data_IF_529328093493
#
_entry.id   IF_529328093493
#
_cell.length_a   1.000
_cell.length_b   1.000
_cell.length_c   1.000
_cell.angle_alpha   90.00
_cell.angle_beta   90.00
_cell.angle_gamma   90.00
#
_symmetry.space_group_name_H-M   'P 1'
#
loop_
_entity.id
_entity.type
_entity.pdbx_description
1 polymer ?
#
# COMPACT_ATOMS: atom_id res chain seq x y z
N UNK A 1 -51.06 -45.65 11.20
CA UNK A 1 -49.81 -46.87 11.53
C UNK A 1 -48.53 -46.30 11.14
N UNK A 2 -47.41 -46.31 12.73
CA UNK A 2 -46.79 -45.90 12.86
C UNK A 2 -45.60 -46.86 13.23
N UNK A 3 -44.63 -46.81 12.57
CA UNK A 3 -43.47 -47.95 12.13
C UNK A 3 -41.82 -47.31 12.97
N UNK A 4 -41.63 -47.72 14.33
CA UNK A 4 -40.76 -47.03 14.99
C UNK A 4 -39.38 -47.82 14.59
N UNK A 5 -38.49 -47.48 14.00
CA UNK A 5 -37.23 -48.23 13.77
C UNK A 5 -36.10 -48.02 15.18
N UNK A 6 -36.08 -48.57 15.77
CA UNK A 6 -34.80 -48.80 17.26
C UNK A 6 -33.53 -48.88 16.36
N UNK A 7 -32.46 -48.03 16.59
CA UNK A 7 -31.37 -47.46 16.96
C UNK A 7 -30.65 -48.06 17.73
N UNK A 8 -29.39 -49.21 17.77
CA UNK A 8 -29.00 -49.38 18.24
C UNK A 8 -27.20 -48.60 18.60
N UNK A 9 -27.60 -48.50 20.28
CA UNK A 9 -26.17 -48.12 20.07
C UNK A 9 -25.01 -49.25 20.68
N UNK A 10 -24.02 -48.59 19.82
CA UNK A 10 -22.56 -49.62 19.79
C UNK A 10 -21.87 -48.44 20.79
N UNK A 11 -21.27 -49.37 21.79
CA UNK A 11 -20.64 -48.50 23.01
C UNK A 11 -19.09 -48.86 22.82
N UNK A 12 -18.21 -47.63 22.35
CA UNK A 12 -16.76 -47.40 21.86
C UNK A 12 -15.71 -47.44 23.03
N UNK A 13 -15.43 -49.01 23.22
CA UNK A 13 -14.29 -49.12 24.65
C UNK A 13 -12.84 -47.91 24.15
N UNK A 14 -12.82 -47.15 25.32
CA UNK A 14 -11.57 -46.52 25.41
C UNK A 14 -10.20 -47.79 26.27
N UNK A 15 -9.53 -47.53 25.21
CA UNK A 15 -7.81 -47.84 25.59
C UNK A 15 -7.43 -46.63 26.69
N UNK A 16 -6.67 -47.52 27.49
CA UNK A 16 -6.22 -46.45 28.79
C UNK A 16 -4.38 -45.49 27.64
N UNK A 17 -4.20 -44.82 27.86
CA UNK A 17 -2.39 -44.00 27.88
C UNK A 17 -1.51 -44.43 28.67
N UNK A 18 -0.68 -44.77 28.05
CA UNK A 18 0.80 -44.84 29.20
C UNK A 18 1.57 -43.64 29.23
N UNK A 19 1.38 -43.25 30.21
CA UNK A 19 2.00 -42.06 30.43
C UNK A 19 3.85 -42.50 30.19
N UNK A 20 4.71 -42.62 29.58
CA UNK A 20 5.92 -42.84 29.55
C UNK A 20 6.79 -41.23 30.48
N UNK A 21 7.52 -41.40 31.40
CA UNK A 21 8.29 -40.06 31.90
C UNK A 21 9.47 -40.00 31.48
N UNK A 22 10.32 -38.87 30.73
CA UNK A 22 11.46 -38.75 30.52
C UNK A 22 12.14 -37.70 32.01
N UNK A 23 13.07 -38.57 32.31
CA UNK A 23 13.97 -38.25 33.50
C UNK A 23 14.65 -37.22 32.62
N UNK A 24 14.61 -35.81 33.27
CA UNK A 24 15.63 -34.89 32.94
C UNK A 24 17.06 -35.10 33.81
N UNK A 25 18.12 -35.16 32.96
CA UNK A 25 19.62 -34.78 33.74
C UNK A 25 19.67 -33.77 33.94
N UNK A 26 20.32 -33.17 34.95
CA UNK A 26 20.87 -31.91 35.40
C UNK A 26 22.33 -31.76 35.16
N UNK A 27 22.85 -30.71 34.40
CA UNK A 27 24.57 -30.46 33.74
C UNK A 27 24.09 -29.15 34.62
N UNK A 28 25.82 -28.80 35.67
CA UNK A 28 25.76 -27.32 35.82
C UNK A 28 26.69 -27.01 35.23
N UNK A 29 27.26 -25.35 34.74
CA UNK A 29 27.99 -24.80 33.94
C UNK A 29 28.96 -24.67 35.10
N UNK A 30 30.24 -24.89 34.28
CA UNK A 30 31.55 -24.53 35.12
C UNK A 30 32.09 -23.37 34.34
N UNK A 31 32.55 -22.50 34.91
CA UNK A 31 32.73 -21.11 34.51
C UNK A 31 33.93 -21.02 34.55
N UNK A 32 34.35 -20.74 33.34
CA UNK A 32 35.86 -20.06 32.56
C UNK A 32 35.85 -18.82 32.71
N UNK A 33 36.56 -18.21 33.32
CA UNK A 33 37.16 -16.42 33.62
C UNK A 33 37.99 -16.89 32.57
N UNK A 34 37.89 -15.83 31.42
CA UNK A 34 38.86 -15.35 30.77
C UNK A 34 39.32 -14.04 30.72
N UNK A 35 40.61 -13.03 31.54
CA UNK A 35 41.05 -11.76 31.79
C UNK A 35 41.14 -11.32 30.01
N UNK A 36 40.69 -10.29 30.82
CA UNK A 36 40.29 -9.11 29.72
C UNK A 36 41.09 -8.34 29.58
N UNK A 37 42.11 -8.02 28.50
CA UNK A 37 43.46 -7.07 27.94
C UNK A 37 42.75 -5.51 28.28
N UNK A 38 43.66 -4.09 28.85
CA UNK A 38 43.34 -2.90 28.27
C UNK A 38 42.63 -2.64 27.03
N UNK A 39 41.80 -1.56 26.96
CA UNK A 39 41.76 -0.83 25.89
C UNK A 39 42.41 0.26 25.48
N UNK A 40 43.31 0.58 24.29
CA UNK A 40 43.93 1.46 23.65
C UNK A 40 43.03 2.62 23.36
N UNK A 41 43.37 4.07 23.75
CA UNK A 41 42.80 4.57 23.80
C UNK A 41 42.63 5.92 22.56
N UNK A 42 41.97 5.55 21.27
CA UNK A 42 41.82 6.08 19.98
C UNK A 42 41.30 7.66 20.33
N UNK A 43 42.17 8.50 19.69
CA UNK A 43 41.88 9.83 19.49
C UNK A 43 40.89 10.07 18.80
N UNK A 44 39.89 11.05 18.42
CA UNK A 44 39.17 11.25 17.48
C UNK A 44 39.86 12.38 16.33
N UNK A 45 39.99 11.54 15.06
CA UNK A 45 40.45 12.82 13.99
C UNK A 45 39.47 13.53 13.52
N UNK A 46 39.33 15.24 13.71
CA UNK A 46 38.64 15.77 12.78
C UNK A 46 38.62 15.87 11.39
N UNK A 47 36.95 15.21 11.28
CA UNK A 47 36.51 15.12 9.82
C UNK A 47 36.61 16.46 9.57
N UNK A 48 36.77 17.16 8.44
CA UNK A 48 36.10 18.51 7.87
C UNK A 48 35.02 18.31 7.22
N UNK A 49 33.74 18.31 7.41
CA UNK A 49 32.79 18.24 6.30
C UNK A 49 32.53 19.08 5.11
N UNK A 50 33.29 18.71 4.23
CA UNK A 50 32.97 19.55 2.88
C UNK A 50 31.42 19.54 2.60
N UNK A 51 30.59 20.56 2.82
CA UNK A 51 29.25 20.76 2.34
C UNK A 51 28.99 20.31 0.89
N UNK A 52 28.19 19.06 1.02
CA UNK A 52 28.05 18.35 -0.88
C UNK A 52 27.27 19.38 -1.31
N UNK A 53 27.50 19.68 -1.79
CA UNK A 53 26.49 20.93 -3.40
C UNK A 53 25.07 20.23 -3.58
N UNK A 54 23.95 21.39 -2.99
CA UNK A 54 23.04 21.05 -3.02
C UNK A 54 22.05 20.19 -4.54
N UNK A 55 21.40 19.34 -4.60
CA UNK A 55 20.93 18.06 -5.37
C UNK A 55 19.97 19.39 -6.31
N UNK A 56 20.13 19.22 -7.70
CA UNK A 56 18.95 20.30 -8.04
C UNK A 56 17.87 19.15 -8.15
N UNK A 57 16.97 19.62 -7.80
CA UNK A 57 15.10 19.20 -7.23
C UNK A 57 14.83 18.60 -8.53
N UNK A 58 14.28 17.36 -7.93
CA UNK A 58 13.78 16.41 -9.03
C UNK A 58 12.25 17.32 -9.25
N UNK A 59 11.67 16.72 -10.84
CA UNK A 59 10.72 16.88 -11.18
C UNK A 59 9.40 17.16 -9.89
N UNK A 60 9.66 15.64 -9.54
CA UNK A 60 8.81 15.75 -8.57
C UNK A 60 8.66 16.94 -7.21
N UNK A 61 9.36 17.51 -7.14
CA UNK A 61 9.75 18.47 -5.89
C UNK A 61 9.11 19.38 -6.16
N UNK A 62 8.70 19.88 -7.46
CA UNK A 62 7.59 20.74 -8.12
C UNK A 62 6.37 20.88 -8.02
N UNK A 63 5.82 19.62 -7.46
CA UNK A 63 4.89 19.48 -7.39
C UNK A 63 3.94 19.44 -6.18
N UNK A 64 5.00 20.09 -4.99
CA UNK A 64 4.79 19.82 -3.82
C UNK A 64 5.38 21.25 -3.57
N UNK A 65 5.47 22.65 -4.38
CA UNK A 65 5.79 23.83 -4.19
C UNK A 65 4.17 24.15 -3.57
N UNK A 66 4.36 24.77 -2.53
CA UNK A 66 2.72 26.12 -2.35
C UNK A 66 2.82 26.63 -3.44
N UNK A 67 1.06 26.75 -3.93
CA UNK A 67 0.53 27.59 -5.01
C UNK A 67 1.17 28.79 -4.62
N UNK A 68 2.18 29.62 -4.91
CA UNK A 68 2.69 30.91 -5.41
C UNK A 68 1.90 31.37 -6.53
N UNK A 69 0.63 32.17 -6.49
CA UNK A 69 -0.06 32.66 -7.27
C UNK A 69 -0.43 32.05 -8.82
N UNK A 70 -1.34 30.78 -8.66
CA UNK A 70 -1.92 29.96 -9.07
C UNK A 70 -2.89 30.84 -9.83
N UNK A 71 -3.34 30.95 -11.05
CA UNK A 71 -4.93 31.07 -11.34
C UNK A 71 -5.97 30.42 -10.90
N UNK A 72 -6.83 30.35 -9.88
CA UNK A 72 -7.89 30.01 -9.71
C UNK A 72 -8.95 29.90 -10.48
N UNK A 73 -9.91 28.84 -10.81
CA UNK A 73 -11.33 29.16 -11.74
C UNK A 73 -11.83 27.69 -10.59
N UNK A 74 -13.35 28.44 -10.70
CA UNK A 74 -14.37 27.53 -10.13
C UNK A 74 -14.25 26.97 -8.47
N UNK A 75 -13.91 28.29 -8.26
CA UNK A 75 -13.35 27.62 -6.28
C UNK A 75 -15.21 27.64 -5.89
N UNK A 76 -15.04 26.38 -4.87
CA UNK A 76 -15.67 26.32 -3.89
C UNK A 76 -15.03 25.68 -2.68
N UNK A 77 -15.51 25.63 -1.63
CA UNK A 77 -15.70 25.23 -0.15
C UNK A 77 -14.83 24.10 -0.17
N UNK A 78 -14.68 23.43 -1.13
CA UNK A 78 -13.79 21.95 -1.17
C UNK A 78 -13.31 21.91 -2.56
N UNK A 79 -12.47 22.48 -3.61
CA UNK A 79 -11.42 22.85 -3.74
C UNK A 79 -12.00 23.58 -5.32
N UNK A 80 -10.95 23.51 -6.23
CA UNK A 80 -11.04 24.34 -7.18
C UNK A 80 -10.30 23.69 -8.17
N UNK A 81 -10.20 24.19 -9.88
CA UNK A 81 -9.56 23.87 -11.04
C UNK A 81 -8.38 24.95 -11.15
N UNK A 82 -7.17 24.87 -11.46
CA UNK A 82 -6.68 25.47 -12.10
C UNK A 82 -6.74 26.09 -13.73
N UNK A 83 -6.28 27.51 -13.93
CA UNK A 83 -6.59 28.54 -15.15
C UNK A 83 -6.44 27.33 -16.14
N UNK A 84 -5.59 26.55 -15.95
CA UNK A 84 -5.18 25.97 -17.50
C UNK A 84 -6.21 24.83 -17.17
N UNK A 85 -6.59 24.34 -16.45
CA UNK A 85 -7.97 23.11 -16.26
C UNK A 85 -6.88 21.60 -16.17
N UNK A 86 -5.35 21.85 -16.21
CA UNK A 86 -4.53 20.84 -16.03
C UNK A 86 -5.30 19.61 -14.62
N UNK A 87 -5.31 20.59 -13.71
CA UNK A 87 -5.74 19.67 -12.56
C UNK A 87 -7.18 20.09 -11.70
N UNK A 88 -8.03 19.53 -11.02
CA UNK A 88 -8.64 19.79 -9.84
C UNK A 88 -8.13 19.56 -8.58
N UNK A 89 -8.05 20.81 -7.48
CA UNK A 89 -7.97 20.38 -6.40
C UNK A 89 -8.64 20.40 -5.35
N UNK A 90 -8.14 19.59 -4.33
CA UNK A 90 -9.53 19.15 -3.53
C UNK A 90 -8.96 19.49 -2.02
N UNK A 91 -9.18 20.50 -1.04
CA UNK A 91 -8.42 20.71 0.29
C UNK A 91 -8.94 20.17 1.20
N UNK A 92 -10.10 19.16 1.40
CA UNK A 92 -10.79 18.62 2.28
C UNK A 92 -10.66 16.93 2.09
N UNK A 93 -11.13 15.77 2.43
CA UNK A 93 -11.09 14.26 2.45
C UNK A 93 -12.79 14.38 2.48
N UNK A 94 -13.51 15.59 3.09
CA UNK A 94 -14.80 15.34 3.57
C UNK A 94 -15.60 15.93 2.40
N UNK A 95 -15.55 15.53 0.99
CA UNK A 95 -16.39 16.11 -0.13
C UNK A 95 -18.23 15.58 0.01
N UNK A 96 -18.99 16.52 -0.51
CA UNK A 96 -20.50 15.61 -0.95
C UNK A 96 -21.05 14.28 -1.22
N UNK A 97 -20.15 13.71 -1.87
CA UNK A 97 -19.89 12.59 -2.13
C UNK A 97 -18.56 12.16 -2.60
N UNK A 98 -18.10 11.16 -2.92
CA UNK A 98 -16.43 10.45 -3.38
C UNK A 98 -16.41 11.15 -4.87
N UNK A 99 -15.49 12.01 -5.04
CA UNK A 99 -14.95 12.77 -6.01
C UNK A 99 -13.29 12.12 -6.51
N UNK A 100 -13.71 10.85 -7.91
CA UNK A 100 -12.88 10.38 -8.56
C UNK A 100 -12.12 10.61 -9.30
N UNK A 101 -10.50 10.34 -10.00
CA UNK A 101 -10.02 10.40 -10.99
C UNK A 101 -9.93 8.72 -11.69
N UNK A 102 -9.92 8.55 -12.74
CA UNK A 102 -10.03 7.18 -14.03
C UNK A 102 -8.55 7.47 -14.25
N UNK A 103 -7.62 7.04 -14.07
CA UNK A 103 -6.07 6.82 -14.23
C UNK A 103 -6.21 5.49 -15.29
N UNK A 104 -5.74 5.30 -16.50
CA UNK A 104 -6.32 4.45 -17.62
C UNK A 104 -4.91 4.50 -18.83
N UNK A 105 -4.70 3.35 -19.02
CA UNK A 105 -3.31 3.31 -20.37
C UNK A 105 -4.09 3.17 -21.73
N UNK A 106 -5.53 2.50 -21.20
CA UNK A 106 -6.51 1.85 -22.38
C UNK A 106 -6.73 0.43 -22.02
N UNK A 107 -5.87 -0.23 -21.16
CA UNK A 107 -5.60 -1.78 -21.18
C UNK A 107 -6.16 -1.86 -19.79
N UNK A 108 -5.15 -1.37 -19.05
CA UNK A 108 -5.19 -1.09 -17.29
C UNK A 108 -6.03 0.09 -16.82
N UNK A 109 -6.20 -0.18 -16.16
CA UNK A 109 -6.71 1.34 -14.52
C UNK A 109 -7.02 1.37 -13.44
N UNK A 110 -7.12 2.14 -13.11
CA UNK A 110 -7.22 2.38 -11.85
C UNK A 110 -8.50 3.64 -11.38
N UNK A 111 -9.60 3.21 -10.55
CA UNK A 111 -10.07 4.10 -9.99
C UNK A 111 -9.64 4.84 -8.41
N UNK A 112 -9.64 6.02 -8.19
CA UNK A 112 -8.82 6.74 -6.76
C UNK A 112 -9.40 8.04 -6.52
N UNK A 113 -9.97 7.76 -5.58
CA UNK A 113 -11.07 9.24 -4.97
C UNK A 113 -10.12 10.00 -4.32
N UNK A 114 -10.46 10.95 -3.85
CA UNK A 114 -10.09 12.02 -2.97
C UNK A 114 -9.73 11.41 -1.38
N UNK A 115 -10.69 10.24 -1.00
CA UNK A 115 -10.09 10.00 0.63
C UNK A 115 -8.88 8.79 0.08
N UNK A 116 -8.42 8.55 -0.67
CA UNK A 116 -7.10 7.57 -1.08
C UNK A 116 -8.20 5.72 -1.68
N UNK A 117 -9.57 6.34 -1.62
CA UNK A 117 -10.26 4.63 -1.71
C UNK A 117 -10.24 4.65 -3.11
N UNK A 118 -10.49 3.35 -3.72
CA UNK A 118 -10.67 2.74 -5.17
C UNK A 118 -10.11 1.47 -5.52
N UNK A 119 -9.96 1.17 -7.25
CA UNK A 119 -10.33 -0.10 -7.32
C UNK A 119 -9.11 -0.23 -8.74
N UNK A 120 -8.64 -1.35 -8.61
CA UNK A 120 -7.70 -1.66 -10.19
C UNK A 120 -8.67 -3.01 -10.59
N UNK A 121 -8.76 -2.14 -12.21
CA UNK A 121 -9.02 -2.83 -13.28
C UNK A 121 -7.98 -3.34 -14.44
N UNK A 122 -8.57 -4.37 -15.83
CA UNK A 122 -8.00 -4.52 -16.66
C UNK A 122 -9.01 -4.97 -17.87
N UNK A 123 -8.36 -4.77 -19.30
CA UNK A 123 -9.70 -4.67 -20.09
C UNK A 123 -11.46 -4.17 -19.52
N UNK A 124 -11.16 -3.24 -18.91
CA UNK A 124 -12.52 -2.78 -18.24
C UNK A 124 -12.74 -2.94 -17.16
N UNK A 125 -13.89 -1.84 -16.30
CA UNK A 125 -13.97 -1.88 -14.95
C UNK A 125 -14.88 -3.40 -14.69
N UNK A 126 -15.52 -4.07 -15.15
CA UNK A 126 -16.48 -5.14 -15.03
C UNK A 126 -15.15 -6.32 -14.45
N UNK A 127 -13.94 -6.00 -15.30
CA UNK A 127 -12.47 -7.45 -14.80
C UNK A 127 -11.84 -6.43 -13.79
N UNK A 128 -12.14 -6.57 -12.55
CA UNK A 128 -12.22 -6.25 -11.29
C UNK A 128 -10.24 -6.91 -10.90
N UNK A 129 -9.37 -6.07 -10.60
CA UNK A 129 -8.12 -6.58 -9.66
C UNK A 129 -8.34 -6.84 -8.17
N UNK A 130 -8.98 -5.73 -7.92
CA UNK A 130 -8.77 -5.18 -6.44
C UNK A 130 -10.42 -4.88 -5.83
N UNK A 131 -10.75 -5.50 -4.71
CA UNK A 131 -11.86 -5.48 -4.27
C UNK A 131 -12.54 -3.68 -4.68
N UNK A 132 -13.64 -3.58 -4.46
CA UNK A 132 -14.53 -2.38 -4.72
C UNK A 132 -15.77 -2.63 -4.11
N UNK A 133 -16.29 -2.05 -3.16
CA UNK A 133 -17.59 -1.78 -2.72
C UNK A 133 -18.51 -0.81 -3.34
N UNK A 134 -19.02 -0.26 -4.40
CA UNK A 134 -19.74 0.71 -4.69
C UNK A 134 -20.87 2.05 -3.44
N UNK A 135 -20.89 1.18 -2.20
CA UNK A 135 -21.24 1.95 -1.36
C UNK A 135 -20.56 3.19 -1.27
N UNK A 136 -21.17 4.38 -1.44
CA UNK A 136 -20.25 5.97 -1.79
C UNK A 136 -20.49 6.55 -0.08
N UNK A 137 -21.08 6.00 0.30
CA UNK A 137 -21.55 6.36 2.04
C UNK A 137 -19.99 5.98 2.87
N UNK A 138 -19.86 4.42 2.82
CA UNK A 138 -18.70 4.10 3.65
C UNK A 138 -17.11 4.38 3.15
N UNK A 139 -17.11 4.07 1.71
CA UNK A 139 -15.94 4.53 0.80
C UNK A 139 -14.87 3.15 1.34
N UNK A 140 -14.86 2.38 1.92
CA UNK A 140 -14.31 0.87 2.75
C UNK A 140 -13.89 -0.46 2.07
N UNK A 141 -13.72 -0.11 0.98
CA UNK A 141 -12.86 -0.98 -0.52
C UNK A 141 -11.74 -0.48 -0.75
N UNK A 142 -11.08 -1.70 -1.32
CA UNK A 142 -9.94 -0.71 -2.37
C UNK A 142 -8.68 -1.24 -1.56
N UNK A 143 -7.54 -0.15 -1.72
CA UNK A 143 -6.38 0.08 -1.83
C UNK A 143 -5.83 1.06 -0.41
N UNK A 144 -5.06 0.86 0.49
CA UNK A 144 -4.85 1.32 1.48
C UNK A 144 -3.01 1.65 1.96
N UNK A 145 -2.92 2.65 2.09
CA UNK A 145 -1.43 3.03 2.89
C UNK A 145 -1.53 3.55 4.60
N UNK A 146 -1.02 2.31 5.33
CA UNK A 146 -1.19 2.46 6.76
C UNK A 146 0.37 3.49 7.19
N UNK A 147 0.54 4.64 8.39
CA UNK A 147 1.28 4.72 8.92
C UNK A 147 1.55 4.24 10.09
N UNK A 148 2.36 3.48 10.91
CA UNK A 148 2.35 3.34 12.40
C UNK A 148 3.79 3.87 12.72
N UNK A 149 3.73 4.96 13.84
CA UNK A 149 4.83 5.24 14.46
C UNK A 149 5.27 4.04 15.25
N UNK A 150 6.40 4.17 15.52
CA UNK A 150 6.72 2.95 16.56
C UNK A 150 6.71 3.18 17.90
N UNK A 151 7.19 4.22 17.97
CA UNK A 151 7.53 5.28 19.29
C UNK A 151 5.95 5.24 20.16
N UNK A 152 4.88 5.58 19.82
CA UNK A 152 4.00 6.28 20.26
C UNK A 152 2.92 5.17 19.79
N UNK A 153 3.36 4.31 18.95
CA UNK A 153 2.06 2.93 18.78
C UNK A 153 1.08 4.07 17.96
N UNK A 154 0.70 4.89 17.59
CA UNK A 154 0.14 5.76 16.95
C UNK A 154 0.17 5.39 15.47
N UNK A 155 -1.28 5.28 14.96
CA UNK A 155 -1.11 4.96 13.53
C UNK A 155 -2.48 5.34 12.79
N UNK A 156 -1.94 5.79 11.90
CA UNK A 156 -3.27 6.42 10.30
C UNK A 156 -2.69 6.34 9.48
N UNK A 157 -4.15 6.73 8.35
CA UNK A 157 -3.79 6.21 6.85
C UNK A 157 -3.02 7.31 5.94
N UNK A 158 -1.66 7.15 5.30
CA UNK A 158 -0.93 7.23 4.50
C UNK A 158 -2.07 8.68 3.41
N UNK A 159 -3.17 8.76 3.30
CA UNK A 159 -4.29 8.96 2.27
C UNK A 159 -4.95 9.71 4.04
N UNK A 160 -6.66 9.77 3.42
CA UNK A 160 -7.80 9.88 4.66
C UNK A 160 -8.29 8.20 4.65
N UNK A 161 -8.96 7.64 4.26
CA UNK A 161 -9.17 6.27 4.67
C UNK A 161 -7.86 5.26 4.72
N UNK A 162 -8.14 4.03 5.32
CA UNK A 162 -9.70 4.02 6.33
C UNK A 162 -9.33 4.44 7.40
N UNK A 163 -8.59 4.57 8.04
CA UNK A 163 -8.38 5.16 9.61
C UNK A 163 -9.41 6.56 9.87
N UNK A 164 -9.73 7.22 8.94
CA UNK A 164 -10.07 8.63 9.43
C UNK A 164 -9.45 9.41 10.25
N UNK A 165 -8.41 9.31 10.27
CA UNK A 165 -7.82 10.79 11.50
C UNK A 165 -7.49 12.31 10.91
N UNK A 166 -7.89 13.17 11.46
CA UNK A 166 -8.23 14.36 11.09
C UNK A 166 -6.69 14.85 11.00
N UNK A 167 -6.33 14.98 9.61
CA UNK A 167 -4.94 15.42 9.25
C UNK A 167 -4.27 16.98 9.58
N UNK A 168 -3.47 17.37 9.56
CA UNK A 168 -3.22 18.87 9.85
C UNK A 168 -2.95 19.69 8.68
N UNK A 169 -2.87 18.87 7.36
CA UNK A 169 -2.87 19.34 6.11
C UNK A 169 -3.40 18.76 5.08
N UNK A 170 -4.61 18.81 3.91
CA UNK A 170 -4.77 17.61 3.38
C UNK A 170 -5.18 18.48 2.01
N UNK A 171 -4.31 17.62 1.08
CA UNK A 171 -4.72 18.15 -0.64
C UNK A 171 -4.36 17.35 -1.27
N UNK A 172 -5.54 16.91 -2.44
CA UNK A 172 -5.72 16.30 -3.39
C UNK A 172 -5.61 16.89 -4.95
N UNK A 173 -4.93 16.41 -5.76
CA UNK A 173 -4.73 16.76 -7.23
C UNK A 173 -4.93 16.25 -7.79
N UNK A 174 -6.35 15.83 -8.21
CA UNK A 174 -6.29 14.72 -9.88
C UNK A 174 -6.18 16.03 -10.80
N UNK A 175 -5.20 15.05 -11.48
CA UNK A 175 -4.22 15.81 -12.85
C UNK A 175 -4.87 14.61 -13.82
N UNK A 176 -4.37 15.12 -15.18
CA UNK A 176 -4.45 14.22 -16.43
C UNK A 176 -3.36 12.97 -16.14
N UNK A 177 -3.88 11.85 -15.77
CA UNK A 177 -3.02 10.95 -16.21
C UNK A 177 -2.81 10.47 -14.53
N UNK A 178 -2.95 11.45 -13.62
CA UNK A 178 -2.25 11.04 -12.44
C UNK A 178 -3.19 11.44 -11.04
N UNK A 179 -2.94 11.32 -9.87
CA UNK A 179 -3.25 11.90 -8.99
C UNK A 179 -2.56 11.81 -7.55
N UNK A 180 -2.50 12.93 -7.23
CA UNK A 180 -1.77 13.26 -5.97
C UNK A 180 -2.15 13.18 -4.93
N UNK A 181 -2.44 13.09 -3.41
CA UNK A 181 -2.65 13.15 -2.58
C UNK A 181 -1.58 13.24 -1.59
N UNK A 182 -1.98 14.47 -0.89
CA UNK A 182 -0.56 15.08 0.17
C UNK A 182 -1.46 14.93 1.49
N UNK A 183 -1.17 14.83 2.54
CA UNK A 183 -1.41 14.88 3.87
C UNK A 183 -0.37 14.78 5.01
N UNK A 184 -0.57 15.42 6.46
CA UNK A 184 0.46 16.10 7.39
C UNK A 184 -0.40 15.53 8.57
N UNK A 185 -0.07 14.78 9.04
CA UNK A 185 -0.39 14.49 10.87
C UNK A 185 0.89 13.95 11.26
N UNK A 186 0.77 14.45 12.51
CA UNK A 186 1.66 14.32 13.67
C UNK A 186 3.41 14.58 13.28
N UNK A 187 3.56 15.66 12.61
CA UNK A 187 4.61 15.86 11.85
C UNK A 187 4.82 14.98 10.99
N UNK A 188 4.25 14.34 10.27
CA UNK A 188 5.00 13.79 9.12
C UNK A 188 4.39 13.84 8.04
N UNK A 189 4.39 14.33 6.69
CA UNK A 189 3.77 14.49 5.64
C UNK A 189 4.33 13.01 4.92
N UNK A 190 3.24 12.96 4.15
CA UNK A 190 3.16 11.71 3.31
C UNK A 190 2.33 12.18 1.83
N UNK A 191 2.85 12.19 0.52
CA UNK A 191 2.58 12.30 -0.48
C UNK A 191 2.58 11.18 -1.08
N UNK A 192 1.70 11.11 -1.82
CA UNK A 192 1.34 9.79 -2.64
C UNK A 192 0.66 10.00 -4.27
N UNK A 193 1.52 10.00 -4.80
CA UNK A 193 1.17 10.27 -6.56
C UNK A 193 1.29 8.51 -7.19
N UNK A 194 -0.64 8.46 -7.72
CA UNK A 194 -0.56 7.21 -8.22
C UNK A 194 -0.95 7.91 -9.55
N UNK A 195 -0.42 6.83 -10.75
CA UNK A 195 -0.98 6.11 -12.04
C UNK A 195 -0.06 5.14 -12.66
N UNK A 196 -1.18 4.94 -14.01
CA UNK A 196 -0.51 3.70 -14.75
C UNK A 196 0.35 3.88 -15.43
N UNK A 197 1.28 2.88 -15.62
CA UNK A 197 2.00 2.71 -17.08
C UNK A 197 1.53 2.62 -17.87
N UNK A 198 2.56 3.89 -18.78
CA UNK A 198 1.86 3.99 -20.05
C UNK A 198 1.94 2.97 -21.05
N UNK A 199 2.41 1.83 -21.23
CA UNK A 199 2.09 0.32 -21.98
C UNK A 199 2.80 -0.30 -21.27
N UNK A 200 2.52 -0.47 -20.07
CA UNK A 200 2.26 -1.89 -18.42
C UNK A 200 1.30 -2.05 -17.93
N UNK A 201 0.70 -2.99 -17.78
CA UNK A 201 -0.50 -3.49 -17.25
C UNK A 201 -0.45 -3.38 -15.90
N UNK A 202 0.13 -2.16 -15.34
CA UNK A 202 0.41 -1.99 -14.11
C UNK A 202 0.13 -0.39 -13.57
N UNK A 203 -0.35 -0.44 -12.25
CA UNK A 203 -0.25 1.10 -11.59
C UNK A 203 0.78 0.85 -10.77
N UNK A 204 1.00 2.47 -10.42
CA UNK A 204 2.67 2.94 -9.47
C UNK A 204 1.76 3.62 -8.22
N UNK A 205 2.38 3.55 -7.46
CA UNK A 205 1.96 4.30 -5.84
C UNK A 205 3.43 5.16 -5.71
N UNK A 206 3.80 6.02 -5.77
CA UNK A 206 4.45 6.79 -5.41
C UNK A 206 4.70 7.45 -4.19
N UNK A 207 4.70 7.54 -3.57
CA UNK A 207 5.18 7.49 -2.24
C UNK A 207 6.28 8.27 -1.57
N UNK A 208 5.99 9.66 -0.84
CA UNK A 208 7.23 10.66 -0.25
C UNK A 208 6.62 10.73 1.03
N UNK A 209 8.23 10.02 2.03
CA UNK A 209 7.46 10.67 3.59
C UNK A 209 8.91 11.16 3.94
N UNK A 210 8.08 12.29 4.60
CA UNK A 210 8.94 13.06 5.35
C UNK A 210 9.10 13.63 6.55
N UNK A 211 9.59 13.54 7.79
CA UNK A 211 9.60 13.87 8.82
C UNK A 211 9.84 15.37 8.79
N UNK A 212 9.14 15.74 9.57
CA UNK A 212 9.13 17.25 10.14
C UNK A 212 9.68 17.78 10.98
N UNK A 213 9.44 17.00 11.88
CA UNK A 213 9.97 17.39 13.36
C UNK A 213 11.64 17.17 13.76
N UNK A 214 12.12 17.49 14.89
CA UNK A 214 13.43 17.82 15.15
C UNK A 214 14.06 16.45 15.65
N UNK A 215 13.22 15.69 16.12
CA UNK A 215 13.42 14.45 16.76
C UNK A 215 13.64 13.44 15.10
N UNK A 216 14.19 12.33 15.95
CA UNK A 216 14.15 10.75 14.58
C UNK A 216 12.84 10.19 14.71
N UNK A 217 12.59 9.85 13.69
CA UNK A 217 10.92 8.96 13.57
C UNK A 217 11.16 7.53 13.40
N UNK A 218 10.85 6.20 13.63
CA UNK A 218 10.67 5.60 13.67
C UNK A 218 9.23 4.87 13.29
N UNK A 219 9.17 4.60 11.89
CA UNK A 219 8.16 4.26 11.49
C UNK A 219 7.83 2.82 10.34
N UNK A 220 6.38 2.35 10.73
CA UNK A 220 6.17 1.21 9.95
C UNK A 220 5.22 1.15 8.94
N UNK A 221 5.25 1.03 7.61
CA UNK A 221 4.61 1.51 6.19
C UNK A 221 4.07 0.29 6.10
N UNK A 222 2.24 0.23 6.02
CA UNK A 222 2.07 -0.84 5.93
C UNK A 222 0.93 -0.46 4.35
N UNK A 223 1.27 -1.85 2.97
CA UNK A 223 0.18 -1.44 1.76
C UNK A 223 -0.81 -2.84 2.65
N UNK A 224 -1.93 -2.60 2.01
CA UNK A 224 -2.53 -3.38 1.62
C UNK A 224 -3.82 -2.83 0.75
N UNK A 225 -4.06 -4.37 0.00
CA UNK A 225 -5.23 -4.22 -1.01
C UNK A 225 -6.17 -6.10 -0.81
N UNK A 226 -7.24 -6.00 -1.36
CA UNK A 226 -8.04 -7.18 -1.20
C UNK A 226 -7.91 -7.37 -2.64
N UNK A 227 -7.64 -8.53 -3.17
CA UNK A 227 -7.78 -9.14 -4.88
C UNK A 227 -9.42 -9.23 -4.49
N UNK A 228 -9.61 -9.39 -6.09
CA UNK A 228 -10.90 -9.66 -6.29
C UNK A 228 -11.03 -9.87 -8.08
N UNK A 229 -11.20 -11.22 -8.37
CA UNK A 229 -10.88 -11.34 -9.89
C UNK A 229 -11.96 -11.95 -10.54
N UNK A 230 -13.37 -11.55 -10.47
CA UNK A 230 -14.39 -12.01 -10.86
C UNK A 230 -15.31 -10.76 -10.43
N UNK A 231 -15.75 -10.62 -11.45
CA UNK A 231 -17.21 -10.02 -11.98
C UNK A 231 -18.61 -10.59 -12.34
N UNK A 232 -19.53 -10.22 -12.09
CA UNK A 232 -20.07 -8.61 -11.08
C UNK A 232 -20.39 -8.71 -9.75
N UNK A 233 -20.68 -9.98 -9.09
CA UNK A 233 -20.90 -10.86 -7.93
C UNK A 233 -19.85 -10.46 -6.95
N UNK A 234 -19.78 -9.75 -5.59
CA UNK A 234 -18.91 -9.82 -4.22
C UNK A 234 -18.19 -10.98 -4.17
N UNK A 235 -17.79 -12.30 -5.04
CA UNK A 235 -17.79 -12.94 -3.89
C UNK A 235 -16.77 -13.77 -3.12
N UNK A 236 -16.55 -13.37 -1.95
CA UNK A 236 -15.63 -13.92 -1.33
C UNK A 236 -15.40 -15.08 -1.33
N UNK A 237 -16.39 -16.22 -1.39
CA UNK A 237 -16.03 -17.63 -1.21
C UNK A 237 -15.31 -18.23 -3.06
N UNK A 238 -15.50 -17.66 -3.55
CA UNK A 238 -14.98 -17.96 -4.74
C UNK A 238 -13.55 -17.28 -4.99
N UNK A 239 -12.95 -16.37 -4.55
CA UNK A 239 -11.60 -15.44 -4.77
C UNK A 239 -10.56 -16.79 -3.60
N UNK A 240 -11.61 -17.37 -2.24
CA UNK A 240 -10.43 -18.38 -1.17
C UNK A 240 -10.47 -19.12 -1.82
N UNK A 241 -11.81 -20.01 -2.78
CA UNK A 241 -11.27 -21.58 -3.25
C UNK A 241 -10.28 -21.34 -4.33
N UNK A 242 -10.14 -20.55 -5.10
CA UNK A 242 -9.72 -20.60 -6.78
C UNK A 242 -8.30 -19.68 -6.69
N UNK A 243 -8.14 -18.51 -5.89
CA UNK A 243 -6.94 -17.63 -5.78
C UNK A 243 -5.95 -17.95 -4.80
N UNK A 244 -4.70 -18.42 -5.42
CA UNK A 244 -3.38 -18.84 -5.04
C UNK A 244 -2.96 -17.47 -4.75
N UNK A 245 -2.03 -17.72 -3.49
CA UNK A 245 -1.13 -16.16 -2.88
C UNK A 245 0.35 -16.81 -2.30
N UNK A 246 1.40 -15.79 -3.00
CA UNK A 246 2.69 -17.00 -2.62
C UNK A 246 3.51 -15.27 -2.52
N UNK A 247 4.42 -15.27 -1.33
CA UNK A 247 5.38 -14.25 -1.62
C UNK A 247 6.58 -14.51 -1.95
N UNK A 248 7.43 -13.52 -2.90
CA UNK A 248 8.49 -13.85 -3.30
C UNK A 248 9.54 -12.80 -2.32
N UNK A 249 10.29 -13.40 -1.31
CA UNK A 249 11.34 -12.79 -0.98
C UNK A 249 12.38 -11.97 -1.56
N UNK A 250 12.73 -12.11 -2.95
CA UNK A 250 13.80 -12.05 -3.44
C UNK A 250 13.42 -10.40 -4.30
N UNK A 251 11.74 -10.50 -4.40
CA UNK A 251 11.23 -9.40 -5.54
C UNK A 251 10.18 -8.79 -4.32
N UNK A 252 10.41 -8.79 -3.30
CA UNK A 252 9.44 -8.35 -2.61
C UNK A 252 8.38 -7.71 -2.77
N UNK A 253 7.66 -8.97 -2.85
CA UNK A 253 6.24 -8.97 -3.92
C UNK A 253 5.32 -10.12 -3.26
N UNK A 254 4.18 -9.73 -3.34
CA UNK A 254 3.25 -11.04 -3.59
C UNK A 254 2.29 -11.11 -4.62
N UNK A 255 2.51 -12.48 -4.88
CA UNK A 255 1.79 -12.47 -6.35
C UNK A 255 0.54 -13.56 -6.04
N UNK A 256 -0.62 -13.40 -6.69
CA UNK A 256 -1.76 -14.09 -6.49
C UNK A 256 -2.07 -14.71 -7.90
N UNK A 257 -2.05 -15.88 -7.80
CA UNK A 257 -2.72 -16.92 -9.42
C UNK A 257 -4.36 -16.73 -9.13
N UNK A 258 -4.54 -16.29 -10.63
CA UNK A 258 -5.96 -16.00 -10.60
C UNK A 258 -6.39 -17.47 -11.07
N UNK A 259 -8.00 -17.67 -11.29
CA UNK A 259 -8.39 -19.02 -11.66
C UNK A 259 -8.24 -18.88 -13.41
N UNK A 260 -7.66 -18.37 -13.58
CA UNK A 260 -7.52 -18.13 -15.09
C UNK A 260 -6.16 -18.54 -15.64
N UNK A 261 -5.38 -18.65 -14.32
CA UNK A 261 -4.29 -18.79 -14.52
C UNK A 261 -3.08 -17.98 -14.87
N UNK A 262 -3.53 -16.36 -14.59
CA UNK A 262 -2.56 -15.50 -14.91
C UNK A 262 -1.92 -14.77 -13.49
N UNK A 263 -1.58 -13.88 -13.70
CA UNK A 263 -0.90 -13.51 -12.09
C UNK A 263 -1.04 -11.96 -12.27
N UNK A 264 -1.20 -11.77 -10.58
CA UNK A 264 -1.58 -10.33 -9.85
C UNK A 264 -0.52 -10.67 -9.40
N UNK A 265 0.18 -9.37 -9.15
CA UNK A 265 1.30 -9.18 -8.06
C UNK A 265 0.82 -7.90 -7.76
N UNK A 266 1.31 -7.73 -6.16
CA UNK A 266 1.70 -5.97 -5.23
C UNK A 266 3.07 -6.56 -4.90
N UNK A 267 3.64 -4.91 -5.50
CA UNK A 267 5.71 -4.95 -4.72
C UNK A 267 5.83 -3.50 -4.30
N UNK A 268 6.81 -4.06 -3.40
CA UNK A 268 7.30 -2.25 -3.21
C UNK A 268 8.85 -2.16 -3.39
N UNK A 269 9.56 -1.06 -3.55
CA UNK A 269 10.77 -1.75 -3.44
C UNK A 269 11.59 -1.42 -2.61
N UNK A 270 11.35 -1.40 -1.38
CA UNK A 270 12.37 -1.98 -0.29
C UNK A 270 12.19 -2.91 0.45
N UNK A 271 12.91 -3.26 1.48
CA UNK A 271 12.62 -4.80 2.17
C UNK A 271 11.44 -4.60 2.91
N UNK A 272 10.55 -5.99 2.58
CA UNK A 272 9.87 -6.21 3.28
C UNK A 272 10.21 -6.65 4.72
N UNK A 273 9.77 -6.30 5.69
CA UNK A 273 9.95 -6.70 7.42
C UNK A 273 8.53 -8.27 7.39
N UNK A 274 7.60 -8.08 7.68
CA UNK A 274 6.85 -8.94 7.46
C UNK A 274 5.75 -8.91 6.76
N UNK A 275 4.69 -9.64 5.98
CA UNK A 275 4.01 -9.71 5.17
C UNK A 275 2.43 -10.65 5.59
N UNK A 276 1.49 -10.02 4.92
CA UNK A 276 0.25 -11.73 4.98
C UNK A 276 -0.39 -11.48 3.37
N UNK A 277 -0.98 -12.73 3.05
CA UNK A 277 -1.88 -13.20 2.21
C UNK A 277 -3.38 -12.93 2.94
N UNK A 278 -3.81 -13.34 3.99
CA UNK A 278 -4.77 -13.63 4.96
C UNK A 278 -5.39 -12.41 5.18
N UNK A 279 -6.73 -11.88 4.49
CA UNK A 279 -7.52 -11.03 5.19
C UNK A 279 -7.90 -11.51 6.70
N UNK A 280 -8.26 -12.05 7.17
CA UNK A 280 -8.24 -12.33 8.86
C UNK A 280 -7.65 -12.10 9.42
N UNK A 281 -6.03 -12.74 8.97
CA UNK A 281 -4.76 -12.29 9.28
C UNK A 281 -4.44 -10.80 9.18
N UNK A 282 -4.79 -10.17 8.40
CA UNK A 282 -4.43 -8.80 8.60
C UNK A 282 -5.10 -7.95 9.78
N UNK A 283 -6.81 -8.09 9.24
CA UNK A 283 -7.36 -7.20 10.01
C UNK A 283 -7.95 -7.50 11.94
N UNK A 284 -7.92 -9.28 11.95
CA UNK A 284 -8.17 -9.52 13.21
C UNK A 284 -9.84 -9.75 13.15
N UNK A 285 -10.34 -10.85 13.96
CA UNK A 285 -11.69 -11.35 14.56
C UNK A 285 -11.89 -9.56 15.22
N UNK A 286 -13.55 -9.30 14.24
CA UNK A 286 -13.99 -8.32 15.38
C UNK A 286 -13.77 -6.79 14.83
N UNK A 287 -12.62 -6.96 13.75
CA UNK A 287 -12.16 -5.88 13.50
C UNK A 287 -12.76 -5.19 11.63
N UNK A 288 -12.25 -4.16 10.92
CA UNK A 288 -12.19 -4.15 10.06
C UNK A 288 -10.95 -3.19 9.54
N UNK A 289 -11.17 -2.63 7.98
CA UNK A 289 -9.96 -1.92 7.88
C UNK A 289 -9.40 0.04 8.25
N UNK A 290 -10.22 0.22 9.30
CA UNK A 290 -9.87 1.75 9.93
C UNK A 290 -9.04 1.21 11.15
N UNK A 291 -9.35 -0.23 11.54
CA UNK A 291 -8.25 -0.41 13.08
C UNK A 291 -7.81 -2.33 12.99
N UNK A 292 -6.86 -2.38 12.08
CA UNK A 292 -6.31 -3.22 11.47
C UNK A 292 -5.61 -3.88 12.33
N UNK A 293 -5.53 -5.38 12.79
CA UNK A 293 -4.09 -6.15 13.87
C UNK A 293 -2.93 -6.06 13.53
N UNK A 294 -2.95 -6.27 12.48
CA UNK A 294 -1.36 -5.63 11.85
C UNK A 294 -0.68 -4.94 12.12
N UNK A 295 -1.64 -4.01 11.98
CA UNK A 295 -1.21 -2.33 11.82
C UNK A 295 -0.75 -1.76 13.53
N UNK A 296 -1.97 -2.22 14.31
CA UNK A 296 -1.89 -1.97 15.42
C UNK A 296 -0.53 -2.49 16.30
N UNK A 297 -0.32 -3.96 15.93
CA UNK A 297 0.62 -4.31 16.64
C UNK A 297 1.96 -4.16 16.12
N UNK A 298 2.30 -3.57 14.99
CA UNK A 298 3.39 -3.02 14.16
C UNK A 298 4.00 -4.07 13.48
N UNK A 299 3.13 -5.09 12.78
CA UNK A 299 3.87 -6.57 12.43
C UNK A 299 2.50 -7.29 11.59
N UNK A 300 2.76 -7.90 10.28
CA UNK A 300 1.74 -8.76 9.91
C UNK A 300 2.18 -10.35 10.38
N UNK A 301 1.23 -11.41 10.13
CA UNK A 301 0.86 -12.56 10.47
C UNK A 301 0.70 -13.28 9.42
N UNK A 302 2.22 -14.07 8.66
CA UNK A 302 2.61 -14.52 7.65
C UNK A 302 1.68 -15.62 7.24
N UNK A 303 0.87 -15.41 6.48
CA UNK A 303 0.27 -16.52 6.04
C UNK A 303 -0.03 -16.36 4.70
N UNK A 304 -0.34 -17.43 3.73
CA UNK A 304 -0.23 -17.09 2.17
C UNK A 304 -0.57 -18.59 1.86
N UNK A 305 -0.78 -18.79 0.77
CA UNK A 305 -1.72 -20.14 -0.13
C UNK A 305 -3.42 -20.01 -0.73
N UNK A 306 -3.70 -20.93 -0.42
CA UNK A 306 -5.37 -20.86 -0.77
C UNK A 306 -5.96 -20.99 0.73
N UNK A 307 -7.49 -21.15 0.12
CA UNK A 307 -8.66 -21.26 1.52
C UNK A 307 -8.93 -19.94 2.41
N UNK A 308 -7.53 -18.55 2.12
CA UNK A 308 -7.70 -17.29 2.82
C UNK A 308 -8.87 -16.61 1.93
N UNK A 309 -9.38 -15.27 2.45
CA UNK A 309 -10.01 -14.76 1.53
C UNK A 309 -8.51 -13.70 1.46
N UNK A 310 -8.04 -13.81 -0.06
CA UNK A 310 -7.01 -13.23 -0.66
C UNK A 310 -6.82 -11.81 -0.24
N UNK A 311 -5.57 -10.95 0.29
CA UNK A 311 -5.08 -9.78 0.36
C UNK A 311 -3.67 -9.92 -0.09
N UNK A 312 -3.16 -8.55 -0.51
CA UNK A 312 -1.88 -8.40 -0.26
C UNK A 312 -1.45 -7.38 0.87
N UNK A 313 -0.48 -7.73 1.93
CA UNK A 313 -0.14 -6.76 2.47
C UNK A 313 1.35 -6.99 3.16
N UNK A 314 1.81 -5.69 2.86
CA UNK A 314 3.38 -5.49 2.98
C UNK A 314 3.71 -4.74 3.74
N UNK A 315 4.67 -4.95 5.04
CA UNK A 315 5.48 -4.27 5.87
C UNK A 315 6.58 -3.26 5.51
N UNK A 316 6.85 -2.49 5.47
CA UNK A 316 8.58 -2.03 5.86
C UNK A 316 8.49 -1.23 6.79
N UNK A 317 9.83 -0.98 7.26
CA UNK A 317 10.25 -0.26 8.39
C UNK A 317 11.16 0.81 7.95
N UNK A 318 10.87 1.91 8.52
CA UNK A 318 11.65 3.50 7.93
C UNK A 318 12.20 3.94 9.02
N UNK A 319 13.53 4.40 9.38
CA UNK A 319 14.21 5.67 10.35
C UNK A 319 14.18 6.88 9.45
N UNK A 320 13.60 8.12 10.04
CA UNK A 320 13.85 9.02 9.19
C UNK A 320 14.33 10.35 10.22
N UNK A 321 15.23 11.07 9.75
CA UNK A 321 16.18 11.57 10.63
C UNK A 321 15.13 12.89 10.81
N UNK A 322 15.67 13.56 11.46
CA UNK A 322 15.28 15.14 11.57
C UNK A 322 15.67 16.17 9.85
N UNK A 323 13.94 16.48 9.75
CA UNK A 323 13.67 16.98 8.40
C UNK A 323 13.75 16.10 7.35
N UNK A 324 14.37 14.86 7.55
CA UNK A 324 14.31 13.47 6.48
C UNK A 324 13.29 13.17 5.63
N UNK A 325 13.67 12.79 4.81
CA UNK A 325 12.50 12.38 3.44
C UNK A 325 13.15 10.80 2.84
N UNK A 326 12.46 9.95 2.71
CA UNK A 326 12.29 8.25 1.98
C UNK A 326 11.17 8.37 1.04
N UNK A 327 11.57 7.53 -0.26
CA UNK A 327 10.54 7.52 -1.18
C UNK A 327 9.92 5.67 -1.25
N UNK A 328 9.58 5.63 -1.23
CA UNK A 328 8.66 4.05 -1.17
C UNK A 328 7.87 4.20 -3.02
N UNK A 329 7.84 2.87 -3.39
CA UNK A 329 7.70 2.43 -4.73
C UNK A 329 6.83 1.70 -5.05
N UNK A 330 5.19 1.27 -4.40
CA UNK A 330 4.61 0.27 -4.47
C UNK A 330 4.05 0.16 -6.08
N UNK A 331 4.02 -1.43 -6.82
CA UNK A 331 3.28 -1.04 -7.67
C UNK A 331 2.12 -2.78 -7.79
N UNK A 332 1.14 -1.83 -8.09
CA UNK A 332 -0.24 -3.30 -8.51
C UNK A 332 -0.25 -3.87 -9.98
N UNK A 333 -0.18 -4.65 -10.48
CA UNK A 333 -0.76 -5.22 -11.70
C UNK A 333 -1.06 -7.13 -11.65
N UNK A 334 -1.28 -6.97 -13.49
CA UNK A 334 -1.33 -8.40 -13.56
C UNK A 334 -1.11 -8.36 -14.81
N UNK A 335 -0.75 -9.84 -15.55
CA UNK A 335 0.03 -10.40 -16.49
C UNK A 335 -0.53 -12.02 -16.87
N UNK A 336 -0.44 -12.00 -18.08
CA UNK A 336 -0.60 -13.48 -18.23
C UNK A 336 0.08 -14.96 -17.64
N UNK A 337 1.54 -14.02 -17.37
CA UNK A 337 2.77 -14.88 -17.05
C UNK A 337 3.44 -14.68 -16.06
N UNK A 338 3.59 -15.54 -14.99
CA UNK A 338 4.71 -14.96 -13.92
C UNK A 338 5.76 -13.98 -14.11
N UNK A 339 6.46 -14.65 -15.10
CA UNK A 339 8.04 -14.18 -15.74
C UNK A 339 7.75 -11.98 -16.14
N UNK A 340 6.41 -11.99 -16.61
CA UNK A 340 6.25 -10.65 -17.13
C UNK A 340 6.49 -9.71 -16.03
N UNK A 341 5.38 -10.53 -15.03
CA UNK A 341 5.14 -9.72 -13.74
C UNK A 341 6.66 -9.45 -13.18
N UNK A 342 7.83 -10.51 -13.06
CA UNK A 342 8.56 -10.50 -12.68
C UNK A 342 9.72 -9.01 -13.07
N UNK A 343 9.17 -9.23 -14.65
CA UNK A 343 10.15 -8.38 -15.22
C UNK A 343 9.60 -6.90 -14.66
N UNK A 344 8.01 -6.31 -15.05
CA UNK A 344 7.64 -5.20 -14.51
C UNK A 344 8.19 -5.11 -13.25
N UNK A 345 8.40 -5.89 -12.32
CA UNK A 345 8.71 -5.72 -10.37
C UNK A 345 9.86 -5.10 -10.64
N UNK A 346 10.82 -5.93 -11.37
CA UNK A 346 12.62 -5.61 -11.37
C UNK A 346 12.40 -4.05 -12.27
N UNK A 347 11.61 -3.62 -12.67
CA UNK A 347 11.82 -2.19 -13.52
C UNK A 347 11.16 -1.35 -13.04
N UNK A 348 10.39 -1.32 -12.10
CA UNK A 348 9.98 -0.11 -10.77
C UNK A 348 10.57 -0.38 -9.85
N UNK A 349 11.70 -1.46 -9.51
CA UNK A 349 12.28 -0.96 -8.28
C UNK A 349 13.23 0.48 -8.33
N UNK A 350 13.30 0.89 -9.63
CA UNK A 350 14.36 2.09 -9.70
C UNK A 350 13.53 3.28 -9.43
N UNK A 351 13.51 4.29 -8.55
CA UNK A 351 12.97 5.02 -8.37
C UNK A 351 13.39 5.89 -9.39
N UNK A 352 14.26 6.43 -10.60
CA UNK A 352 14.25 7.06 -11.78
C UNK A 352 13.47 6.72 -12.84
N UNK A 353 13.04 5.10 -13.14
CA UNK A 353 12.60 4.54 -13.76
C UNK A 353 10.63 5.14 -14.01
N UNK A 354 10.85 4.60 -12.44
CA UNK A 354 9.67 5.59 -12.09
C UNK A 354 9.13 6.91 -12.32
N UNK A 355 10.00 7.50 -12.48
CA UNK A 355 9.85 9.47 -12.56
C UNK A 355 9.72 8.96 -14.43
N UNK A 356 10.47 8.59 -14.77
CA UNK A 356 10.70 8.55 -16.26
C UNK A 356 9.41 8.25 -17.05
N UNK A 357 8.63 6.84 -16.22
CA UNK A 357 7.47 6.64 -16.83
C UNK A 357 6.22 7.34 -16.56
N UNK A 358 6.40 8.12 -14.90
CA UNK A 358 5.44 8.87 -15.01
C UNK A 358 5.27 10.51 -15.74
N UNK A 359 6.68 10.70 -16.23
CA UNK A 359 6.67 11.76 -17.16
C UNK A 359 6.35 11.31 -18.42
N UNK A 360 6.35 10.35 -18.90
CA UNK A 360 5.73 9.62 -20.30
C UNK A 360 4.28 9.25 -20.13
N UNK A 361 3.84 9.17 -19.43
CA UNK A 361 2.37 8.82 -19.23
C UNK A 361 2.24 10.07 -19.26
N UNK A 362 2.52 11.33 -18.51
CA UNK A 362 1.92 12.89 -18.33
C UNK A 362 1.91 13.04 -20.24
N UNK A 363 3.22 13.20 -20.61
CA UNK A 363 3.17 13.34 -21.91
C UNK A 363 2.18 12.62 -22.53
N UNK A 364 2.01 11.52 -23.01
CA UNK A 364 1.02 10.83 -23.71
C UNK A 364 -0.69 11.25 -23.42
N UNK A 365 -0.90 11.66 -22.23
CA UNK A 365 -1.87 12.26 -22.33
C UNK A 365 -2.02 13.79 -22.60
N UNK A 366 -0.90 14.69 -22.60
CA UNK A 366 -1.20 15.86 -22.93
C UNK A 366 -1.35 16.00 -24.87
N UNK A 367 -0.41 14.81 -25.54
CA UNK A 367 -0.39 14.54 -26.69
C UNK A 367 -2.04 14.64 -27.43
N UNK A 368 -2.69 12.97 -26.36
CA UNK A 368 -4.13 12.75 -26.89
C UNK A 368 -5.00 14.12 -26.66
N UNK A 369 -4.85 15.00 -25.88
CA UNK A 369 -5.92 15.66 -25.39
C UNK A 369 -5.80 17.33 -25.80
N UNK A 370 -4.78 17.19 -26.19
CA UNK A 370 -4.12 18.52 -26.64
C UNK A 370 -4.59 18.57 -28.21
N UNK A 371 -4.88 17.49 -28.74
CA UNK A 371 -5.46 17.52 -29.99
C UNK A 371 -7.22 18.39 -30.18
N UNK A 372 -7.65 18.08 -29.32
CA UNK A 372 -8.84 19.07 -29.56
C UNK A 372 -9.53 19.94 -28.20
N UNK A 373 -9.23 21.09 -28.18
CA UNK A 373 -9.89 21.97 -27.02
C UNK A 373 -11.16 23.04 -27.46
N UNK A 374 -11.82 22.73 -26.17
CA UNK A 374 -12.86 24.09 -26.21
C UNK A 374 -12.83 24.76 -25.62
N UNK A 375 -12.92 25.91 -25.69
CA UNK A 375 -13.25 27.41 -24.95
C UNK A 375 -14.59 27.80 -24.51
N UNK A 376 -15.49 27.52 -24.03
CA UNK A 376 -16.93 27.96 -23.94
C UNK A 376 -16.95 29.67 -22.70
N UNK A 377 -17.71 30.45 -23.05
CA UNK A 377 -17.81 31.68 -22.60
C UNK A 377 -18.48 31.11 -21.43
N UNK A 378 -18.68 30.17 -20.71
CA UNK A 378 -19.70 29.38 -19.23
C UNK A 378 -18.69 29.14 -18.64
#
# INVERSE_FOLDING_TARGET
>A
MAEKKKIKNKSVKKRPIQKKAVKAKKASPKAVAKKAKPAKKIKPKAVSKKARPAKKATPMAKLLLPLGRIKEIFRTRYGFFLYDGSEFVINTPETPSPWSNILTNGDYGMIISQSGCGMSFQGGVGNRITRWNQDNNSENSGKFIYIRDNQTQDYWSATWKPVCKTPEFYEVRHGIGYTNISSKYNGIISSLIYYVGADEPVEVWQMRIKNTTDEPRFLSVFSYLEWDFLSPSDNREYNKLFVNTEYDEDLSAIFAKTPDNEYAFHSVNHKVQTFTCGRDAFLGAYRDVSNPRCVEKGMCFEEQGRYNDPVAALQVELELPPNGEKELLFTVGKCSEQKDAQKIIKKYKNVKVAEEEFSRTGHRWTIRLGNFQITTPD
#
